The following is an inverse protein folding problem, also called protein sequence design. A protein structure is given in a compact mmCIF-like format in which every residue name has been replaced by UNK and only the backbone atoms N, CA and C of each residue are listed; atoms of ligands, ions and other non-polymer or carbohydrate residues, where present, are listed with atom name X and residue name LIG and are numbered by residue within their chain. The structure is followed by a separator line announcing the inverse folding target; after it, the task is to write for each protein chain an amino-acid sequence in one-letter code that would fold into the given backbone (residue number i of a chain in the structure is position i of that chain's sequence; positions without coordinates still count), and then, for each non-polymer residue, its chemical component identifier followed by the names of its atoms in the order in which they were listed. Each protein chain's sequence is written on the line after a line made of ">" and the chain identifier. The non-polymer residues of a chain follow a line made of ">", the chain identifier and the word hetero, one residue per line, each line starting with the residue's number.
data_IF_081974336140
#
_entry.id   IF_081974336140
#
_cell.length_a   1.000
_cell.length_b   1.000
_cell.length_c   1.000
_cell.angle_alpha   90.00
_cell.angle_beta   90.00
_cell.angle_gamma   90.00
#
_symmetry.space_group_name_H-M   'P 1'
#
loop_
_entity.id
_entity.type
_entity.pdbx_description
1 polymer ?
#
# COMPACT_ATOMS: atom_id res chain seq x y z
N UNK A 1 19.63 -56.71 74.62
CA UNK A 1 20.85 -55.90 75.04
C UNK A 1 21.17 -54.37 75.46
N UNK A 2 20.19 -53.90 76.75
CA UNK A 2 21.14 -53.49 77.75
C UNK A 2 22.40 -52.43 77.29
N UNK A 3 22.12 -51.05 77.60
CA UNK A 3 23.28 -50.35 78.31
C UNK A 3 22.57 -49.19 78.66
N UNK A 4 22.11 -49.27 80.03
CA UNK A 4 21.71 -48.19 80.79
C UNK A 4 23.22 -47.42 80.96
N UNK A 5 22.88 -46.08 81.21
CA UNK A 5 23.90 -45.04 81.77
C UNK A 5 23.42 -43.89 82.44
N UNK A 6 22.99 -44.08 83.45
CA UNK A 6 22.70 -43.11 84.68
C UNK A 6 24.30 -41.79 84.26
N UNK A 7 23.81 -40.64 84.16
CA UNK A 7 24.64 -39.59 84.52
C UNK A 7 23.97 -38.43 85.73
N UNK A 8 24.65 -38.61 86.73
CA UNK A 8 23.78 -37.59 87.86
C UNK A 8 23.92 -36.07 87.77
N UNK A 9 22.83 -35.82 88.03
CA UNK A 9 22.50 -34.15 88.05
C UNK A 9 23.01 -33.88 89.51
N UNK A 10 24.38 -33.17 89.63
CA UNK A 10 24.60 -32.87 91.07
C UNK A 10 24.21 -31.16 91.00
N UNK A 11 22.96 -31.17 91.52
CA UNK A 11 22.25 -29.60 92.02
C UNK A 11 23.40 -29.43 92.84
N UNK A 12 24.54 -28.31 92.35
CA UNK A 12 24.91 -27.41 92.98
C UNK A 12 24.15 -26.47 93.86
N UNK A 13 23.50 -25.90 94.64
CA UNK A 13 23.36 -25.09 95.12
C UNK A 13 24.21 -24.34 95.65
N UNK A 14 24.22 -23.36 94.50
CA UNK A 14 24.48 -21.52 95.44
C UNK A 14 24.63 -21.34 96.08
N UNK A 15 25.12 -20.64 97.29
CA UNK A 15 24.72 -20.28 98.65
C UNK A 15 24.34 -18.72 98.27
N UNK A 16 22.53 -18.44 98.53
CA UNK A 16 22.00 -17.30 98.73
C UNK A 16 22.58 -16.44 99.05
N UNK A 17 23.88 -15.50 98.91
CA UNK A 17 24.30 -14.46 99.19
C UNK A 17 23.10 -13.46 99.51
N UNK A 18 22.66 -13.05 101.13
CA UNK A 18 21.67 -12.51 101.10
C UNK A 18 22.23 -11.31 100.64
N UNK A 19 21.46 -10.31 99.07
CA UNK A 19 22.26 -9.55 98.64
C UNK A 19 21.23 -7.86 99.79
N UNK A 20 22.25 -7.05 100.25
CA UNK A 20 21.85 -6.05 101.19
C UNK A 20 20.98 -5.09 100.44
N UNK A 21 20.86 -5.21 98.87
CA UNK A 21 19.34 -5.04 98.07
C UNK A 21 19.46 -5.53 97.06
N UNK A 22 18.12 -6.56 97.43
CA UNK A 22 17.79 -7.48 96.32
C UNK A 22 17.41 -6.80 94.61
N UNK A 23 16.57 -5.52 94.84
CA UNK A 23 15.88 -5.19 93.94
C UNK A 23 17.21 -4.03 93.27
N UNK A 24 18.01 -4.17 93.43
CA UNK A 24 19.12 -3.94 92.50
C UNK A 24 20.11 -5.10 92.03
N UNK A 25 19.97 -5.68 92.60
CA UNK A 25 20.60 -7.18 92.06
C UNK A 25 19.60 -7.81 90.85
N UNK A 26 18.50 -7.85 91.36
CA UNK A 26 17.39 -7.86 89.99
C UNK A 26 17.31 -6.66 89.07
N UNK A 27 17.25 -6.02 89.24
CA UNK A 27 17.41 -4.93 87.84
C UNK A 27 19.05 -4.97 87.29
N UNK A 28 20.09 -5.43 87.91
CA UNK A 28 21.47 -5.33 86.95
C UNK A 28 21.20 -6.56 86.52
N UNK A 29 20.97 -7.97 86.66
CA UNK A 29 20.34 -9.07 86.07
C UNK A 29 19.88 -8.48 84.45
N UNK A 30 18.82 -7.49 84.63
CA UNK A 30 17.81 -7.36 83.48
C UNK A 30 18.62 -6.48 82.64
N UNK A 31 20.02 -5.90 83.41
CA UNK A 31 20.79 -4.95 82.42
C UNK A 31 21.69 -6.21 81.67
N UNK A 32 21.94 -6.79 82.00
CA UNK A 32 23.22 -8.41 81.87
C UNK A 32 22.72 -9.28 80.44
N UNK A 33 20.90 -9.00 81.26
CA UNK A 33 20.56 -9.87 80.04
C UNK A 33 20.07 -9.82 78.85
N UNK A 34 19.97 -8.01 78.76
CA UNK A 34 20.05 -6.76 78.09
C UNK A 34 21.42 -7.22 76.91
N UNK A 35 22.53 -7.12 77.52
CA UNK A 35 23.91 -6.76 77.09
C UNK A 35 24.20 -8.37 76.91
N UNK A 36 23.55 -9.31 77.05
CA UNK A 36 24.00 -10.61 76.26
C UNK A 36 23.01 -11.13 75.21
N UNK A 37 22.21 -10.17 74.67
CA UNK A 37 20.91 -10.58 74.31
C UNK A 37 22.07 -9.67 72.20
N UNK A 38 22.15 -10.97 71.47
CA UNK A 38 23.33 -9.95 70.24
C UNK A 38 21.92 -9.67 69.64
N UNK A 39 20.70 -9.23 69.45
CA UNK A 39 20.24 -8.66 68.97
C UNK A 39 19.88 -7.19 69.30
N UNK A 40 20.17 -6.84 70.86
CA UNK A 40 19.84 -5.34 71.07
C UNK A 40 21.01 -4.94 71.85
N UNK A 41 21.84 -6.05 72.11
CA UNK A 41 23.16 -5.60 72.65
C UNK A 41 23.89 -4.32 71.83
N UNK A 42 23.63 -3.93 70.83
CA UNK A 42 24.60 -2.74 69.97
C UNK A 42 23.39 -1.45 69.96
N UNK A 43 22.48 -1.55 70.38
CA UNK A 43 21.07 -0.53 70.89
C UNK A 43 21.23 -0.16 72.21
N UNK A 44 20.59 1.05 72.07
CA UNK A 44 20.43 1.86 73.83
C UNK A 44 20.99 2.08 74.63
N UNK A 45 22.99 2.24 73.29
CA UNK A 45 24.00 2.71 74.81
C UNK A 45 24.17 3.68 75.61
N UNK A 46 23.24 4.82 75.73
CA UNK A 46 23.32 6.03 76.48
C UNK A 46 22.37 5.40 77.51
N UNK A 47 20.97 4.84 76.88
CA UNK A 47 19.57 4.64 78.04
C UNK A 47 20.33 3.82 78.97
N UNK A 48 21.06 2.41 78.44
CA UNK A 48 21.67 1.65 78.76
C UNK A 48 22.85 1.83 79.93
N UNK A 49 23.72 3.11 79.74
CA UNK A 49 24.18 3.69 80.34
C UNK A 49 23.97 4.38 81.53
N UNK A 50 22.88 5.36 81.53
CA UNK A 50 22.00 5.74 82.38
C UNK A 50 21.53 4.78 83.65
N UNK A 51 20.89 3.50 82.84
CA UNK A 51 20.34 2.44 84.02
C UNK A 51 21.23 1.84 84.71
N UNK A 52 22.28 1.74 84.51
CA UNK A 52 23.64 1.21 85.61
C UNK A 52 24.06 2.02 86.10
N UNK A 53 24.17 3.12 85.88
CA UNK A 53 24.16 4.08 87.06
C UNK A 53 23.04 4.51 87.64
N UNK A 54 21.78 4.41 87.39
CA UNK A 54 20.98 5.00 88.20
C UNK A 54 20.88 2.72 89.77
N UNK A 55 20.80 2.22 88.40
CA UNK A 55 21.02 0.77 89.70
C UNK A 55 22.20 0.80 90.28
N UNK A 56 23.35 1.23 90.12
CA UNK A 56 24.64 1.93 91.25
C UNK A 56 23.90 2.55 92.15
N UNK A 57 23.18 3.53 92.00
CA UNK A 57 22.92 4.55 93.22
C UNK A 57 21.44 4.21 93.93
N UNK A 58 21.12 3.16 93.59
CA UNK A 58 19.96 2.11 94.18
C UNK A 58 20.62 1.30 95.06
N UNK A 59 21.93 0.33 94.86
CA UNK A 59 22.74 0.01 95.64
C UNK A 59 23.12 0.82 96.69
N UNK A 60 24.10 1.51 96.49
CA UNK A 60 24.24 2.51 97.83
C UNK A 60 23.23 3.74 98.25
N UNK A 61 22.13 3.23 98.25
CA UNK A 61 21.01 4.40 98.43
C UNK A 61 20.75 3.84 100.31
N UNK A 62 20.60 4.81 101.38
CA UNK A 62 20.11 4.76 102.30
C UNK A 62 18.79 4.27 102.48
N UNK A 63 18.49 3.96 103.54
CA UNK A 63 16.97 3.05 104.10
C UNK A 63 15.65 4.08 103.51
N UNK A 64 16.13 5.48 104.00
CA UNK A 64 15.04 6.46 103.36
C UNK A 64 14.61 6.63 102.27
N UNK A 65 15.97 6.88 101.43
CA UNK A 65 16.16 7.11 100.36
C UNK A 65 15.91 6.04 99.07
N UNK A 66 15.61 4.87 99.86
CA UNK A 66 15.37 3.47 98.76
C UNK A 66 14.54 3.65 97.67
N UNK A 67 13.48 4.04 98.39
CA UNK A 67 12.18 4.23 97.70
C UNK A 67 11.89 5.12 96.04
N UNK A 68 12.67 5.86 96.60
CA UNK A 68 12.41 6.96 95.30
C UNK A 68 13.80 6.59 94.34
N UNK A 69 14.74 6.03 94.95
CA UNK A 69 15.70 5.72 93.83
C UNK A 69 15.45 4.16 93.35
N UNK A 70 14.48 3.68 93.92
CA UNK A 70 14.00 2.34 92.88
C UNK A 70 13.37 2.50 92.25
N UNK A 71 12.39 3.87 92.15
CA UNK A 71 11.25 4.23 91.07
C UNK A 71 12.42 4.70 90.03
N UNK A 72 13.24 5.56 90.39
CA UNK A 72 14.28 5.86 89.19
C UNK A 72 14.95 5.23 88.41
N UNK A 73 15.38 3.85 89.36
CA UNK A 73 16.10 2.67 88.67
C UNK A 73 15.18 1.75 87.59
N UNK A 74 14.11 1.76 88.06
CA UNK A 74 13.03 0.51 87.18
C UNK A 74 12.68 1.64 86.28
N UNK A 75 12.61 2.60 86.12
CA UNK A 75 12.05 3.58 84.62
C UNK A 75 13.04 3.69 84.00
N UNK A 76 14.33 3.65 84.63
CA UNK A 76 15.72 4.13 83.46
C UNK A 76 15.68 2.70 82.49
N UNK A 77 15.89 1.42 83.68
CA UNK A 77 15.96 0.03 82.80
C UNK A 77 14.63 -0.21 82.32
N UNK A 78 13.20 0.40 82.26
CA UNK A 78 12.67 -0.13 81.14
C UNK A 78 12.96 1.02 80.30
N UNK A 79 13.53 2.11 80.43
CA UNK A 79 13.45 2.89 79.16
C UNK A 79 14.74 2.12 78.34
N UNK A 80 15.85 1.58 79.00
CA UNK A 80 16.79 0.89 78.56
C UNK A 80 16.15 -0.40 77.02
N UNK A 81 15.78 -0.66 77.69
CA UNK A 81 14.84 -1.92 77.10
C UNK A 81 13.99 -1.78 76.34
N UNK A 82 12.87 -0.55 76.30
CA UNK A 82 11.95 0.04 75.29
C UNK A 82 13.03 0.64 74.45
N UNK A 83 13.91 1.20 74.72
CA UNK A 83 14.87 1.96 73.75
C UNK A 83 15.61 1.13 72.42
N UNK A 84 16.08 0.23 73.45
CA UNK A 84 16.91 -1.36 72.46
C UNK A 84 15.94 -2.06 71.64
N UNK A 85 15.13 -2.68 71.80
CA UNK A 85 13.94 -2.99 71.05
C UNK A 85 13.35 -2.10 69.85
N UNK A 86 13.16 -0.82 70.26
CA UNK A 86 12.52 0.04 69.09
C UNK A 86 13.55 0.35 68.41
N UNK A 87 15.44 0.66 68.63
CA UNK A 87 16.00 0.59 67.97
C UNK A 87 16.58 -0.56 66.57
N UNK A 88 16.23 -1.81 67.27
CA UNK A 88 16.58 -3.01 67.08
C UNK A 88 15.09 -2.87 65.15
N UNK A 89 14.05 -2.85 66.01
CA UNK A 89 12.71 -2.69 65.02
C UNK A 89 12.84 -1.61 63.78
N UNK A 90 13.41 -0.69 64.14
CA UNK A 90 13.85 0.63 62.77
C UNK A 90 14.91 -0.33 62.38
N UNK A 91 15.77 -0.59 63.04
CA UNK A 91 16.98 -0.80 61.57
C UNK A 91 16.41 -2.26 60.72
N UNK A 92 15.49 -2.64 61.64
CA UNK A 92 14.61 -4.04 60.17
C UNK A 92 13.96 -3.07 59.23
N UNK A 93 13.03 -2.65 59.73
CA UNK A 93 12.47 -1.51 58.85
C UNK A 93 13.34 -0.94 57.75
N UNK A 94 14.45 -0.41 58.18
CA UNK A 94 15.31 0.58 57.38
C UNK A 94 15.94 -1.02 56.49
N UNK A 95 16.03 -2.07 56.87
CA UNK A 95 16.42 -3.29 56.11
C UNK A 95 15.11 -3.63 54.16
N UNK A 96 13.92 -3.74 55.44
CA UNK A 96 12.82 -4.27 54.37
C UNK A 96 12.74 -2.83 53.56
N UNK A 97 13.00 -2.21 53.83
CA UNK A 97 12.89 -0.77 53.02
C UNK A 97 13.41 -0.77 52.13
N UNK A 98 14.82 -1.12 51.91
CA UNK A 98 15.73 -1.65 50.93
C UNK A 98 15.67 -2.46 50.07
N UNK A 99 15.45 -3.50 50.62
CA UNK A 99 14.53 -4.79 50.04
C UNK A 99 13.32 -4.56 49.15
N UNK A 100 12.66 -3.97 49.56
CA UNK A 100 11.23 -3.26 49.12
C UNK A 100 12.26 -2.77 47.94
N UNK A 101 12.85 -1.60 48.03
CA UNK A 101 13.29 -0.80 46.85
C UNK A 101 14.15 -1.37 46.08
N UNK A 102 14.94 -2.18 46.15
CA UNK A 102 15.34 -3.15 45.07
C UNK A 102 14.65 -3.78 44.46
N UNK A 103 13.78 -4.65 44.51
CA UNK A 103 12.74 -5.40 44.52
C UNK A 103 11.79 -4.66 43.73
N UNK A 104 11.44 -3.76 43.84
CA UNK A 104 10.53 -2.41 42.46
C UNK A 104 11.35 -1.90 41.68
N UNK A 105 13.18 -1.87 41.81
CA UNK A 105 13.79 -1.80 40.48
C UNK A 105 13.66 -2.82 39.83
N UNK A 106 13.57 -3.89 40.41
CA UNK A 106 14.08 -5.14 39.50
C UNK A 106 12.68 -5.38 38.35
N UNK A 107 11.75 -5.16 39.25
CA UNK A 107 10.31 -5.49 38.68
C UNK A 107 10.30 -4.16 37.23
N UNK A 108 10.69 -2.83 37.50
CA UNK A 108 10.15 -1.60 37.04
C UNK A 108 11.35 -2.48 35.64
N UNK A 109 12.89 -2.80 35.81
CA UNK A 109 13.73 -3.35 34.91
C UNK A 109 12.98 -4.61 33.94
N UNK A 110 12.34 -5.10 34.72
CA UNK A 110 12.02 -6.46 33.78
C UNK A 110 10.13 -5.85 32.73
N UNK A 111 10.21 -4.89 33.77
CA UNK A 111 8.61 -4.57 32.40
C UNK A 111 8.99 -3.67 31.51
N UNK A 112 10.30 -2.81 31.94
CA UNK A 112 10.82 -2.18 30.68
C UNK A 112 11.64 -2.85 29.93
N UNK A 113 12.41 -3.58 30.13
CA UNK A 113 12.63 -5.19 28.93
C UNK A 113 11.62 -5.26 28.58
N UNK A 114 10.42 -6.24 28.90
CA UNK A 114 9.25 -6.88 27.97
C UNK A 114 8.34 -5.44 26.97
N UNK A 115 8.00 -3.94 27.74
CA UNK A 115 7.95 -3.42 26.65
C UNK A 115 8.99 -2.89 25.42
N UNK A 116 10.26 -3.15 25.93
CA UNK A 116 11.15 -3.20 24.60
C UNK A 116 10.98 -3.65 23.72
N UNK A 117 11.17 -5.47 23.77
CA UNK A 117 11.23 -6.42 23.33
C UNK A 117 9.34 -6.39 22.69
N UNK A 118 8.56 -5.97 22.53
CA UNK A 118 7.51 -5.83 22.49
C UNK A 118 7.10 -5.00 21.12
N UNK A 119 7.88 -3.89 21.34
CA UNK A 119 8.06 -2.30 20.64
C UNK A 119 8.81 -3.17 19.43
N UNK A 120 10.30 -3.85 19.45
CA UNK A 120 10.68 -4.37 18.61
C UNK A 120 9.97 -5.25 17.65
N UNK A 121 9.61 -6.06 18.35
CA UNK A 121 8.31 -7.47 17.38
C UNK A 121 7.54 -6.42 17.11
N UNK A 122 6.83 -5.14 17.18
CA UNK A 122 6.33 -4.41 16.13
C UNK A 122 6.87 -3.40 15.43
N UNK A 123 8.04 -3.29 15.40
CA UNK A 123 8.85 -2.61 14.55
C UNK A 123 9.08 -3.74 13.43
N UNK A 124 9.23 -4.93 14.11
CA UNK A 124 10.00 -6.11 12.73
C UNK A 124 7.98 -6.63 12.00
N UNK A 125 7.31 -6.74 12.47
CA UNK A 125 6.14 -6.46 12.12
C UNK A 125 5.97 -5.65 11.11
N UNK A 126 5.85 -4.09 11.63
CA UNK A 126 5.74 -3.33 10.45
C UNK A 126 6.66 -3.62 8.96
N UNK A 127 8.21 -3.74 9.68
CA UNK A 127 9.10 -3.41 8.18
C UNK A 127 8.75 -5.54 7.54
N UNK A 128 7.89 -6.06 7.95
CA UNK A 128 8.13 -7.04 6.87
C UNK A 128 6.65 -6.62 6.55
N UNK A 129 5.72 -6.15 6.92
CA UNK A 129 4.63 -5.41 6.08
C UNK A 129 4.94 -4.62 5.05
N UNK A 130 5.80 -3.95 5.23
CA UNK A 130 6.49 -2.88 4.12
C UNK A 130 6.92 -3.36 2.92
N UNK A 131 7.78 -4.66 3.77
CA UNK A 131 8.37 -5.41 2.29
C UNK A 131 7.65 -6.27 1.21
N UNK A 132 6.33 -6.76 2.17
CA UNK A 132 5.27 -7.55 1.74
C UNK A 132 4.98 -6.60 0.97
N UNK A 133 4.21 -5.80 1.05
CA UNK A 133 3.58 -4.57 0.08
C UNK A 133 4.38 -3.83 -1.06
N UNK A 134 5.43 -3.53 -0.65
CA UNK A 134 6.84 -3.55 -1.79
C UNK A 134 6.60 -4.67 -3.04
N UNK A 135 7.10 -5.60 -2.60
CA UNK A 135 6.90 -6.59 -3.28
C UNK A 135 5.76 -6.77 -4.12
N UNK A 136 4.69 -6.73 -3.56
CA UNK A 136 3.51 -7.04 -4.13
C UNK A 136 2.89 -5.66 -5.53
N UNK A 137 3.46 -4.59 -5.08
CA UNK A 137 3.66 -3.21 -6.15
C UNK A 137 4.61 -3.73 -6.81
N UNK A 138 5.73 -4.28 -6.82
CA UNK A 138 6.65 -4.78 -8.00
C UNK A 138 6.20 -5.86 -8.86
N UNK A 139 5.41 -6.66 -8.72
CA UNK A 139 4.42 -7.28 -9.46
C UNK A 139 3.21 -6.46 -9.80
N UNK A 140 2.51 -6.27 -9.47
CA UNK A 140 1.48 -5.64 -9.85
C UNK A 140 1.86 -4.60 -11.37
N UNK A 141 3.12 -3.89 -10.65
CA UNK A 141 3.97 -3.05 -11.91
C UNK A 141 4.30 -3.94 -12.94
N UNK A 142 4.82 -5.52 -12.99
CA UNK A 142 5.39 -5.92 -13.64
C UNK A 142 4.07 -6.45 -14.47
N UNK A 143 3.15 -7.01 -14.17
CA UNK A 143 1.56 -7.43 -14.47
C UNK A 143 1.71 -6.78 -15.43
N UNK A 144 1.03 -5.04 -15.30
CA UNK A 144 1.17 -4.05 -15.88
C UNK A 144 1.70 -3.65 -17.52
N UNK A 145 3.12 -3.98 -16.63
CA UNK A 145 4.08 -3.72 -18.31
C UNK A 145 4.08 -4.97 -18.98
N UNK A 146 3.56 -6.33 -18.49
CA UNK A 146 3.16 -7.57 -19.40
C UNK A 146 1.67 -7.25 -19.87
N UNK A 147 1.15 -6.99 -19.47
CA UNK A 147 -0.06 -6.73 -20.08
C UNK A 147 -0.35 -5.52 -21.24
N UNK A 148 0.81 -4.22 -20.86
CA UNK A 148 0.90 -3.59 -22.11
C UNK A 148 1.47 -3.95 -23.11
N UNK A 149 2.84 -4.60 -22.90
CA UNK A 149 3.37 -5.67 -24.20
C UNK A 149 2.67 -6.40 -24.90
N UNK A 150 1.57 -6.98 -24.13
CA UNK A 150 0.55 -7.98 -24.81
C UNK A 150 -0.26 -7.05 -25.84
N UNK A 151 -0.77 -6.14 -25.30
CA UNK A 151 -1.50 -5.17 -26.06
C UNK A 151 -0.91 -4.53 -27.11
N UNK A 152 0.35 -4.20 -26.82
CA UNK A 152 0.82 -4.03 -27.98
C UNK A 152 1.26 -4.89 -29.23
N UNK A 153 1.47 -5.64 -28.98
CA UNK A 153 1.70 -7.18 -29.97
C UNK A 153 0.43 -7.36 -30.66
N UNK A 154 -0.32 -7.14 -29.84
CA UNK A 154 -1.84 -7.32 -30.69
C UNK A 154 -2.31 -6.36 -31.22
N UNK A 155 -2.00 -4.68 -30.81
CA UNK A 155 -1.71 -4.01 -31.95
C UNK A 155 -0.93 -4.16 -33.22
N UNK A 156 0.41 -4.28 -33.09
CA UNK A 156 1.20 -4.71 -34.36
C UNK A 156 0.66 -5.87 -34.90
N UNK A 157 0.02 -7.03 -34.60
CA UNK A 157 -0.68 -7.62 -35.59
C UNK A 157 -1.92 -7.47 -36.31
N UNK A 158 -2.81 -6.82 -35.34
CA UNK A 158 -4.06 -5.78 -36.08
C UNK A 158 -3.32 -4.79 -37.22
N UNK A 159 -2.45 -3.97 -36.87
CA UNK A 159 -1.88 -3.14 -37.69
C UNK A 159 -1.10 -4.01 -38.73
N UNK A 160 -0.86 -5.22 -38.58
CA UNK A 160 0.38 -5.55 -39.93
C UNK A 160 -0.84 -6.33 -40.74
N UNK A 161 -2.05 -7.19 -40.26
CA UNK A 161 -3.78 -7.20 -40.91
C UNK A 161 -4.31 -6.19 -41.47
N UNK A 162 -4.46 -5.28 -41.22
CA UNK A 162 -4.90 -4.31 -41.91
C UNK A 162 -3.96 -3.88 -42.85
N UNK A 163 -2.78 -3.60 -43.04
CA UNK A 163 -2.09 -3.49 -44.12
C UNK A 163 -2.28 -4.33 -45.21
N UNK A 164 -1.77 -5.64 -44.72
CA UNK A 164 -2.49 -6.66 -45.81
C UNK A 164 -3.30 -6.79 -46.57
N UNK A 165 -4.44 -6.30 -45.91
CA UNK A 165 -6.05 -6.17 -46.50
C UNK A 165 -5.69 -4.84 -47.27
N UNK A 166 -5.25 -4.01 -46.92
CA UNK A 166 -5.03 -2.56 -48.14
C UNK A 166 -4.48 -2.68 -49.13
N UNK A 167 -3.06 -3.65 -48.66
CA UNK A 167 -2.22 -3.65 -49.97
C UNK A 167 -3.06 -4.79 -50.62
N UNK A 168 -4.24 -5.97 -50.34
CA UNK A 168 -4.75 -6.64 -51.45
C UNK A 168 -5.88 -5.95 -52.36
N UNK A 169 -6.63 -4.86 -51.47
CA UNK A 169 -7.07 -3.99 -52.26
C UNK A 169 -6.72 -3.22 -53.25
N UNK A 170 -5.38 -2.71 -53.17
CA UNK A 170 -5.20 -1.94 -54.32
C UNK A 170 -4.23 -2.46 -55.38
N UNK A 171 -4.07 -4.04 -54.74
CA UNK A 171 -4.07 -4.82 -55.98
C UNK A 171 -5.23 -5.54 -57.40
N UNK A 172 -6.46 -5.50 -56.27
CA UNK A 172 -7.58 -5.72 -56.97
C UNK A 172 -8.38 -4.53 -57.60
N UNK A 173 -8.26 -3.16 -57.19
CA UNK A 173 -8.29 -2.19 -58.23
C UNK A 173 -7.00 -1.63 -59.19
N UNK A 174 -5.87 -2.28 -59.47
CA UNK A 174 -5.01 -2.43 -60.15
C UNK A 174 -5.52 -3.25 -61.28
N UNK A 175 -5.78 -4.25 -60.71
CA UNK A 175 -5.84 -5.50 -62.12
C UNK A 175 -7.44 -5.16 -62.59
N UNK A 176 -8.01 -4.51 -62.03
CA UNK A 176 -9.52 -4.54 -62.39
C UNK A 176 -9.53 -3.34 -63.29
N UNK A 177 -8.46 -2.27 -63.08
CA UNK A 177 -8.20 -1.19 -64.12
C UNK A 177 -7.52 -1.90 -65.67
N UNK A 178 -6.66 -2.74 -65.76
CA UNK A 178 -5.82 -3.62 -66.52
C UNK A 178 -6.59 -4.14 -67.08
N UNK A 179 -7.83 -4.47 -66.44
CA UNK A 179 -9.08 -5.75 -67.30
C UNK A 179 -9.94 -4.97 -67.88
N UNK A 180 -10.35 -3.40 -67.48
CA UNK A 180 -10.98 -2.73 -68.42
C UNK A 180 -10.33 -2.25 -69.50
N UNK A 181 -9.33 -1.90 -69.62
CA UNK A 181 -8.71 -1.20 -70.57
C UNK A 181 -8.01 -2.27 -71.25
N UNK A 182 -7.84 -3.43 -71.34
CA UNK A 182 -7.53 -4.28 -71.86
C UNK A 182 -8.86 -4.69 -72.72
N UNK A 183 -10.06 -5.06 -72.40
CA UNK A 183 -11.39 -5.16 -72.58
C UNK A 183 -11.81 -4.22 -73.76
N UNK A 184 -11.84 -2.93 -73.32
CA UNK A 184 -12.15 -2.03 -74.27
C UNK A 184 -11.57 -1.31 -75.46
N UNK A 185 -9.89 -1.51 -75.16
CA UNK A 185 -8.91 -0.81 -75.70
C UNK A 185 -8.88 0.51 -75.91
N UNK A 186 -9.39 1.33 -74.38
CA UNK A 186 -8.75 2.56 -74.33
C UNK A 186 -8.63 2.50 -72.64
N UNK A 187 -7.92 3.99 -72.68
CA UNK A 187 -7.05 4.31 -71.33
C UNK A 187 -8.04 4.89 -70.49
N UNK A 188 -7.95 4.76 -69.10
CA UNK A 188 -8.69 4.91 -68.11
C UNK A 188 -8.51 6.43 -67.88
N UNK A 189 -9.55 7.51 -67.60
CA UNK A 189 -8.88 8.64 -67.26
C UNK A 189 -8.79 8.66 -65.36
N UNK A 190 -7.73 9.83 -65.10
CA UNK A 190 -7.44 9.80 -63.83
C UNK A 190 -8.21 9.82 -62.84
N UNK A 191 -8.85 9.04 -61.87
CA UNK A 191 -9.53 9.40 -61.11
C UNK A 191 -9.16 9.99 -59.96
N UNK A 192 -10.29 10.00 -59.28
CA UNK A 192 -9.92 11.37 -57.83
C UNK A 192 -10.99 9.96 -56.89
N UNK A 193 -10.60 9.69 -55.71
CA UNK A 193 -11.30 9.35 -54.87
C UNK A 193 -11.79 10.13 -53.84
N UNK A 194 -13.27 10.06 -53.86
CA UNK A 194 -13.62 11.00 -52.40
C UNK A 194 -14.47 10.45 -51.66
N UNK A 195 -15.40 11.01 -50.89
CA UNK A 195 -16.88 10.30 -50.24
C UNK A 195 -17.50 10.07 -50.74
N UNK A 196 -17.95 9.86 -51.97
CA UNK A 196 -18.97 9.49 -52.69
C UNK A 196 -18.49 8.38 -53.79
N UNK A 197 -16.76 8.26 -54.00
CA UNK A 197 -16.63 7.01 -54.79
C UNK A 197 -15.83 7.44 -55.80
N UNK A 198 -15.45 7.14 -56.53
CA UNK A 198 -14.41 7.30 -57.54
C UNK A 198 -15.13 8.49 -58.59
N UNK A 199 -14.32 9.16 -58.65
CA UNK A 199 -14.67 10.73 -59.71
C UNK A 199 -13.87 10.61 -60.86
N UNK A 200 -14.36 10.43 -61.97
CA UNK A 200 -13.47 10.07 -63.35
C UNK A 200 -14.27 11.31 -63.98
N UNK A 201 -13.27 12.34 -64.04
CA UNK A 201 -13.45 13.46 -65.39
C UNK A 201 -13.20 13.68 -66.81
N UNK A 202 -14.11 13.82 -67.54
CA UNK A 202 -14.19 13.67 -68.49
C UNK A 202 -13.45 14.53 -69.53
N UNK A 203 -12.78 14.66 -70.61
CA UNK A 203 -12.11 15.69 -71.23
C UNK A 203 -13.09 17.46 -71.53
N UNK A 204 -12.88 18.34 -71.28
CA UNK A 204 -13.24 19.82 -72.00
C UNK A 204 -14.04 19.78 -73.42
N UNK A 205 -13.41 18.67 -74.13
CA UNK A 205 -13.57 18.12 -75.16
C UNK A 205 -14.89 17.45 -75.52
N UNK A 206 -15.06 16.61 -74.85
CA UNK A 206 -15.91 15.23 -74.63
C UNK A 206 -17.47 15.34 -75.28
N UNK A 207 -17.78 16.99 -75.81
CA UNK A 207 -18.91 17.58 -76.46
C UNK A 207 -18.88 18.29 -77.11
N UNK A 208 -18.98 18.30 -78.47
CA UNK A 208 -19.00 19.31 -79.13
C UNK A 208 -19.83 20.58 -78.78
N UNK A 209 -19.19 21.95 -79.44
CA UNK A 209 -19.48 23.02 -78.81
C UNK A 209 -21.30 23.52 -78.61
N UNK A 210 -21.96 23.71 -77.95
CA UNK A 210 -23.43 23.77 -77.69
C UNK A 210 -24.15 22.74 -78.21
N UNK A 211 -23.81 21.46 -78.30
CA UNK A 211 -24.61 19.94 -78.41
C UNK A 211 -23.76 19.06 -77.33
N UNK A 212 -24.94 18.59 -77.28
CA UNK A 212 -25.08 17.00 -76.40
C UNK A 212 -24.37 15.85 -77.21
N UNK A 213 -24.16 15.92 -78.01
CA UNK A 213 -23.82 14.42 -78.30
C UNK A 213 -22.26 14.57 -78.02
N UNK A 214 -22.05 13.37 -77.88
CA UNK A 214 -20.71 12.86 -77.68
C UNK A 214 -19.81 12.53 -78.74
N UNK A 215 -18.19 12.94 -78.33
CA UNK A 215 -17.37 12.69 -79.76
C UNK A 215 -16.92 11.25 -79.34
N UNK A 216 -16.43 10.71 -80.50
CA UNK A 216 -15.91 9.37 -80.34
C UNK A 216 -15.33 8.61 -79.23
N UNK A 217 -14.13 9.61 -79.04
CA UNK A 217 -13.24 9.40 -78.36
C UNK A 217 -13.51 9.67 -76.41
N UNK A 218 -14.71 10.52 -76.67
CA UNK A 218 -15.69 9.92 -75.19
C UNK A 218 -16.29 9.42 -74.95
N UNK A 219 -16.91 8.75 -76.40
CA UNK A 219 -17.51 7.44 -76.26
C UNK A 219 -16.88 6.67 -75.44
N UNK A 220 -15.72 6.13 -76.32
CA UNK A 220 -14.78 4.89 -75.72
C UNK A 220 -14.41 5.01 -74.09
N UNK A 221 -14.09 6.42 -73.99
CA UNK A 221 -13.76 6.45 -72.35
C UNK A 221 -15.27 5.79 -71.84
N UNK A 222 -16.17 6.43 -71.95
CA UNK A 222 -16.99 6.34 -71.01
C UNK A 222 -17.35 4.74 -70.70
N UNK A 223 -17.11 3.86 -72.21
CA UNK A 223 -17.51 2.51 -72.19
C UNK A 223 -15.89 2.13 -71.60
N UNK A 224 -14.97 2.34 -71.59
CA UNK A 224 -13.91 1.89 -70.53
C UNK A 224 -14.24 1.91 -68.97
N UNK A 225 -15.20 3.65 -68.82
CA UNK A 225 -15.26 3.33 -67.29
C UNK A 225 -16.56 2.37 -66.86
N UNK A 226 -17.45 2.27 -68.04
CA UNK A 226 -18.34 1.17 -67.82
C UNK A 226 -17.69 -0.01 -67.31
N UNK A 227 -16.81 -0.49 -67.65
CA UNK A 227 -16.27 -2.02 -67.95
C UNK A 227 -15.59 -1.52 -66.50
N UNK A 228 -14.64 -0.54 -66.50
CA UNK A 228 -14.47 -0.83 -64.87
C UNK A 228 -14.92 -1.07 -63.63
N UNK A 229 -16.36 -0.18 -63.55
CA UNK A 229 -17.74 0.27 -62.92
C UNK A 229 -18.08 -1.41 -62.87
N UNK A 230 -18.07 -2.48 -63.72
CA UNK A 230 -18.13 -3.79 -64.26
C UNK A 230 -17.63 -4.70 -63.22
N UNK A 231 -16.08 -4.70 -63.38
CA UNK A 231 -15.09 -5.23 -63.04
C UNK A 231 -15.33 -4.57 -61.34
N UNK A 232 -15.56 -3.58 -61.41
CA UNK A 232 -15.20 -3.00 -60.00
C UNK A 232 -16.29 -3.26 -58.57
N UNK A 233 -17.53 -4.42 -59.37
CA UNK A 233 -18.72 -4.48 -58.56
C UNK A 233 -19.22 -3.51 -58.04
N UNK A 234 -19.60 -2.49 -58.87
CA UNK A 234 -20.08 -0.88 -58.00
C UNK A 234 -21.63 -1.55 -57.86
N UNK A 235 -22.03 -0.60 -56.97
CA UNK A 235 -23.58 -0.56 -57.10
C UNK A 235 -24.41 -0.02 -57.91
N UNK A 236 -23.38 1.44 -58.39
CA UNK A 236 -24.12 2.31 -59.19
C UNK A 236 -23.61 3.40 -59.89
N UNK A 237 -23.82 4.14 -60.85
CA UNK A 237 -22.63 5.37 -61.49
C UNK A 237 -23.68 6.46 -61.52
N UNK A 238 -23.00 7.68 -60.73
CA UNK A 238 -23.55 8.57 -60.82
C UNK A 238 -23.18 9.61 -61.89
N UNK A 239 -23.73 10.23 -62.84
CA UNK A 239 -23.22 11.20 -63.71
C UNK A 239 -23.71 12.66 -63.69
N UNK A 240 -22.65 13.32 -62.98
CA UNK A 240 -23.03 14.56 -62.87
C UNK A 240 -22.34 15.54 -63.27
N UNK A 241 -23.34 16.67 -64.39
CA UNK A 241 -22.96 17.00 -65.62
C UNK A 241 -22.99 18.88 -65.04
N UNK A 242 -22.33 19.87 -65.22
CA UNK A 242 -22.35 21.03 -65.07
C UNK A 242 -21.66 21.54 -66.67
N UNK A 243 -22.71 22.91 -66.84
CA UNK A 243 -22.99 23.52 -68.20
C UNK A 243 -23.21 25.21 -67.54
N UNK A 244 -23.86 25.79 -68.83
CA UNK A 244 -23.90 26.96 -68.61
C UNK A 244 -25.32 27.15 -68.65
N UNK A 245 -25.79 25.98 -69.54
CA UNK A 245 -27.59 25.51 -68.95
C UNK A 245 -28.05 24.42 -68.62
N UNK A 246 -28.56 24.26 -68.00
CA UNK A 246 -29.34 23.09 -66.70
C UNK A 246 -29.85 22.19 -67.71
N UNK A 247 -30.73 22.71 -69.00
CA UNK A 247 -31.11 21.72 -69.89
C UNK A 247 -29.84 20.96 -70.51
N UNK A 248 -29.07 21.90 -71.03
CA UNK A 248 -27.88 21.52 -71.65
C UNK A 248 -26.86 20.30 -71.07
N UNK A 249 -26.73 20.33 -69.56
CA UNK A 249 -26.45 19.79 -68.78
C UNK A 249 -27.20 18.93 -68.82
N UNK A 250 -27.92 18.95 -68.50
CA UNK A 250 -29.29 17.66 -68.52
C UNK A 250 -28.78 16.67 -69.71
N UNK A 251 -29.52 17.15 -70.93
CA UNK A 251 -28.92 16.22 -72.20
C UNK A 251 -27.65 15.54 -72.48
N UNK A 252 -26.88 16.18 -72.08
CA UNK A 252 -25.32 16.29 -72.20
C UNK A 252 -25.34 14.67 -71.01
N UNK A 253 -25.92 14.84 -69.94
CA UNK A 253 -25.74 13.81 -68.56
C UNK A 253 -26.61 12.93 -69.31
N UNK A 254 -27.86 12.59 -70.04
CA UNK A 254 -28.70 11.60 -70.89
C UNK A 254 -27.44 11.14 -71.90
N UNK A 255 -27.17 12.02 -72.60
CA UNK A 255 -26.04 11.22 -73.63
C UNK A 255 -25.13 10.08 -73.10
N UNK A 256 -24.26 10.88 -72.16
CA UNK A 256 -23.36 10.02 -71.09
C UNK A 256 -24.09 8.85 -70.40
N UNK A 257 -25.49 8.91 -69.98
CA UNK A 257 -25.85 7.69 -69.56
C UNK A 257 -26.24 6.66 -71.00
N UNK A 258 -26.92 7.29 -71.71
CA UNK A 258 -27.05 6.08 -72.74
C UNK A 258 -26.13 5.55 -73.69
N UNK A 259 -24.55 6.53 -73.29
CA UNK A 259 -23.11 5.58 -73.33
C UNK A 259 -22.43 4.77 -72.52
N UNK A 260 -23.02 4.61 -71.65
CA UNK A 260 -22.82 4.00 -70.28
C UNK A 260 -23.51 2.35 -70.98
N UNK A 261 -24.85 3.03 -71.04
CA UNK A 261 -26.03 1.51 -71.68
C UNK A 261 -25.59 0.58 -72.61
N UNK A 262 -25.34 1.97 -73.68
CA UNK A 262 -24.61 1.10 -74.79
C UNK A 262 -22.95 0.36 -74.64
N UNK A 263 -22.36 0.63 -73.19
CA UNK A 263 -21.43 -0.23 -73.02
C UNK A 263 -21.45 -0.99 -71.97
N UNK A 264 -22.76 -1.67 -72.22
CA UNK A 264 -23.43 -2.69 -70.87
C UNK A 264 -23.97 -2.55 -69.62
N UNK A 265 -23.83 -0.96 -69.40
CA UNK A 265 -23.99 -0.88 -67.77
C UNK A 265 -26.07 -0.81 -67.61
N UNK A 266 -26.29 -1.34 -66.43
CA UNK A 266 -27.67 -1.46 -66.33
C UNK A 266 -28.44 0.19 -66.21
N UNK A 267 -29.36 0.51 -67.17
CA UNK A 267 -29.65 1.76 -66.83
C UNK A 267 -30.52 1.63 -65.52
N UNK A 268 -31.24 1.31 -65.07
CA UNK A 268 -31.37 1.42 -63.55
C UNK A 268 -30.25 1.52 -61.95
N UNK A 269 -29.06 1.59 -62.57
CA UNK A 269 -28.21 1.67 -61.75
C UNK A 269 -27.08 3.46 -61.86
N UNK A 270 -27.56 4.09 -63.22
CA UNK A 270 -27.31 5.13 -63.38
C UNK A 270 -28.20 6.16 -63.13
N UNK A 271 -27.24 7.24 -62.34
CA UNK A 271 -27.88 8.52 -61.69
C UNK A 271 -27.41 9.27 -62.45
N UNK A 272 -28.67 10.42 -63.18
CA UNK A 272 -28.04 11.24 -64.07
C UNK A 272 -28.45 12.72 -63.40
N UNK A 273 -27.71 13.87 -63.23
CA UNK A 273 -27.46 15.02 -62.61
C UNK A 273 -27.02 16.00 -63.38
N UNK A 274 -28.03 16.62 -64.14
CA UNK A 274 -27.92 18.28 -64.76
C UNK A 274 -27.76 19.56 -64.14
N UNK A 275 -26.55 20.02 -63.36
CA UNK A 275 -26.74 21.46 -63.02
C UNK A 275 -26.20 22.45 -63.51
N UNK A 276 -26.76 23.68 -63.74
CA UNK A 276 -26.11 25.10 -64.08
C UNK A 276 -25.10 25.76 -63.14
N UNK A 277 -23.82 25.79 -64.00
CA UNK A 277 -22.54 26.38 -63.72
C UNK A 277 -21.62 27.21 -64.52
N UNK A 278 -20.82 27.92 -63.41
CA UNK A 278 -20.02 29.20 -64.77
C UNK A 278 -18.59 27.62 -65.39
N UNK A 279 -18.91 26.72 -65.29
CA UNK A 279 -17.83 26.06 -65.74
C UNK A 279 -18.47 24.87 -66.47
N UNK A 280 -18.12 24.32 -67.43
CA UNK A 280 -18.60 23.43 -68.24
C UNK A 280 -17.23 21.87 -67.75
N UNK A 281 -17.82 20.84 -66.89
CA UNK A 281 -17.09 19.93 -66.05
C UNK A 281 -18.17 18.63 -66.57
N UNK A 282 -17.84 17.68 -66.65
CA UNK A 282 -18.89 16.40 -66.76
C UNK A 282 -17.89 15.31 -65.87
N UNK A 283 -18.52 14.91 -64.96
CA UNK A 283 -18.01 14.00 -63.95
C UNK A 283 -19.27 12.76 -63.87
N UNK A 284 -17.93 11.28 -64.40
CA UNK A 284 -19.02 10.36 -63.41
C UNK A 284 -18.04 9.87 -62.11
N UNK A 285 -19.05 9.43 -61.70
CA UNK A 285 -18.62 9.42 -60.03
C UNK A 285 -19.13 7.51 -60.04
N UNK A 286 -18.31 6.64 -60.07
CA UNK A 286 -18.36 5.21 -59.78
C UNK A 286 -18.94 5.02 -58.44
N UNK A 287 -20.03 4.62 -58.28
CA UNK A 287 -20.39 4.61 -56.69
C UNK A 287 -19.20 3.70 -55.71
N UNK A 288 -18.80 3.21 -54.38
CA UNK A 288 -18.03 2.56 -53.83
C UNK A 288 -19.60 1.91 -52.84
N UNK A 289 -19.16 0.42 -53.08
CA UNK A 289 -20.27 -0.39 -51.53
C UNK A 289 -19.42 0.52 -50.56
#
# INVERSE_FOLDING_TARGET
>A
MILTAALAACFAAAPAVAADNPDAARLSQRLTALDADSTLNTFAAYERLQARQAVSTLDQAAKRDRPGALYVAERRVAIAESAARTQAMQRQVDQLDRERAELLVEASQRDAARARAENERLRLQAQMQAEEAERLRQQSEADAVAMQDVESALKGVAGAQTARLNAARDRQAKLAREEAELVTGGKLPTARRDSRGEVFALDKGSFGSGKATLGSGAQTTVKTVAAYAQASSSPGVRVDVTAADAKLAQRRAEAVRDALVAGGWPQGQVQVNGKAGKADRTELVVQSK
#
